data_IF_363752816756
#
_entry.id   IF_363752816756
#
_cell.length_a   1.000
_cell.length_b   1.000
_cell.length_c   1.000
_cell.angle_alpha   90.00
_cell.angle_beta   90.00
_cell.angle_gamma   90.00
#
_symmetry.space_group_name_H-M   'P 1'
#
loop_
_entity.id
_entity.type
_entity.pdbx_description
1 polymer ?
#
# COMPACT_ATOMS: atom_id res chain seq x y z
N UNK A 1 -33.77 30.88 -11.30
CA UNK A 1 -33.35 30.10 -11.82
C UNK A 1 -31.36 29.94 -11.73
N UNK A 2 -31.00 31.28 -12.51
CA UNK A 2 -29.36 31.85 -12.18
C UNK A 2 -29.04 31.15 -10.56
N UNK A 3 -29.45 31.90 -9.94
CA UNK A 3 -28.68 31.69 -8.06
C UNK A 3 -28.93 30.62 -7.95
N UNK A 4 -29.67 29.51 -8.22
CA UNK A 4 -30.19 27.96 -8.25
C UNK A 4 -28.72 27.11 -8.84
N UNK A 5 -28.29 27.48 -9.74
CA UNK A 5 -27.34 27.22 -10.83
C UNK A 5 -25.80 27.24 -10.10
N UNK A 6 -25.52 28.86 -9.59
CA UNK A 6 -24.51 29.69 -9.39
C UNK A 6 -24.15 28.29 -7.84
N UNK A 7 -25.50 28.41 -7.16
CA UNK A 7 -25.69 27.49 -5.50
C UNK A 7 -24.84 26.68 -6.03
N UNK A 8 -25.32 25.80 -6.64
CA UNK A 8 -25.40 24.49 -7.08
C UNK A 8 -24.21 23.82 -7.58
N UNK A 9 -23.03 25.03 -8.29
CA UNK A 9 -22.26 24.40 -9.03
C UNK A 9 -21.02 24.68 -7.79
N UNK A 10 -21.33 25.81 -7.00
CA UNK A 10 -20.62 25.97 -5.94
C UNK A 10 -20.59 24.92 -4.89
N UNK A 11 -21.45 23.84 -4.58
CA UNK A 11 -21.87 23.08 -3.75
C UNK A 11 -21.39 21.74 -3.85
N UNK A 12 -21.86 21.80 -5.48
CA UNK A 12 -20.75 20.23 -5.97
C UNK A 12 -18.90 20.36 -6.29
N UNK A 13 -18.54 21.42 -6.18
CA UNK A 13 -17.21 22.02 -5.95
C UNK A 13 -16.82 22.00 -4.67
N UNK A 14 -16.97 22.20 -3.56
CA UNK A 14 -17.21 21.97 -2.19
C UNK A 14 -17.57 20.20 -1.72
N UNK A 15 -18.42 19.94 -1.76
CA UNK A 15 -18.22 18.19 -2.29
C UNK A 15 -17.10 17.47 -2.48
N UNK A 16 -16.38 17.92 -4.66
CA UNK A 16 -15.07 17.29 -4.26
C UNK A 16 -14.32 17.68 -3.51
N UNK A 17 -14.15 19.13 -3.11
CA UNK A 17 -12.49 19.23 -2.16
C UNK A 17 -12.93 18.45 -1.16
N UNK A 18 -14.07 18.18 -0.52
CA UNK A 18 -14.15 17.77 1.18
C UNK A 18 -13.82 16.26 0.85
N UNK A 19 -14.18 15.38 -0.38
CA UNK A 19 -13.83 14.25 -0.65
C UNK A 19 -12.70 14.32 -0.90
N UNK A 20 -11.69 15.07 -1.30
CA UNK A 20 -10.30 15.10 -1.78
C UNK A 20 -9.48 14.98 -0.34
N UNK A 21 -10.14 15.47 0.32
CA UNK A 21 -9.27 16.20 1.91
C UNK A 21 -9.45 14.63 2.35
N UNK A 22 -10.71 14.14 2.68
CA UNK A 22 -10.94 13.31 3.30
C UNK A 22 -10.08 11.87 2.61
N UNK A 23 -10.38 11.85 1.68
CA UNK A 23 -9.02 10.45 0.86
C UNK A 23 -7.85 10.99 1.48
N UNK A 24 -7.62 12.02 1.54
CA UNK A 24 -5.92 12.32 2.46
C UNK A 24 -5.74 12.19 3.46
N UNK A 25 -6.91 12.45 4.36
CA UNK A 25 -6.51 11.65 5.62
C UNK A 25 -7.17 10.68 6.03
N UNK A 26 -7.81 10.28 4.91
CA UNK A 26 -7.41 8.31 4.86
C UNK A 26 -6.58 7.61 4.94
N UNK A 27 -5.84 7.90 4.10
CA UNK A 27 -4.04 7.41 3.93
C UNK A 27 -3.23 8.36 4.53
N UNK A 28 -3.57 9.25 5.45
CA UNK A 28 -2.31 9.86 6.17
C UNK A 28 -2.87 8.86 7.34
N UNK A 29 -4.19 8.34 8.32
CA UNK A 29 -4.35 7.16 9.04
C UNK A 29 -3.03 6.08 8.80
N UNK A 30 -2.71 5.93 7.72
CA UNK A 30 -2.05 4.55 7.46
C UNK A 30 -0.86 4.80 7.09
N UNK A 31 0.05 5.87 7.25
CA UNK A 31 1.30 5.85 6.88
C UNK A 31 2.22 5.64 7.95
N UNK A 32 1.77 4.76 8.89
CA UNK A 32 2.78 4.30 9.87
C UNK A 32 2.08 2.59 9.77
N UNK A 33 1.58 2.26 8.68
CA UNK A 33 1.26 0.54 8.35
C UNK A 33 1.69 0.22 7.48
N UNK A 34 2.00 -1.25 7.16
CA UNK A 34 2.37 -2.21 6.47
C UNK A 34 1.07 -3.06 6.44
N UNK A 35 0.96 -3.62 4.83
CA UNK A 35 -0.46 -4.67 4.43
C UNK A 35 0.78 -5.78 4.29
N UNK A 36 0.73 -6.97 4.82
CA UNK A 36 0.78 -8.29 4.89
C UNK A 36 0.13 -9.16 3.95
N UNK A 37 0.20 -9.56 2.92
CA UNK A 37 -0.44 -10.43 2.06
C UNK A 37 -0.09 -11.87 1.86
N UNK A 38 -0.90 -12.95 1.94
CA UNK A 38 -0.39 -14.28 1.20
C UNK A 38 -0.18 -14.86 2.70
N UNK A 39 -0.39 -14.40 3.93
CA UNK A 39 -0.30 -15.43 5.01
C UNK A 39 -1.56 -16.20 5.64
N UNK A 40 -0.92 -17.57 5.53
CA UNK A 40 -2.14 -18.57 5.70
C UNK A 40 -2.79 -18.23 7.17
N UNK A 41 -3.96 -18.82 7.10
CA UNK A 41 -4.82 -18.58 8.61
C UNK A 41 -4.79 -19.48 9.91
N UNK A 42 -3.53 -20.45 9.76
CA UNK A 42 -3.38 -21.23 11.03
C UNK A 42 -3.09 -21.02 12.08
N UNK A 43 -3.45 -21.10 12.69
CA UNK A 43 -3.71 -20.97 14.47
C UNK A 43 -2.03 -21.26 15.16
N UNK A 44 -1.38 -21.47 14.56
CA UNK A 44 0.19 -22.05 15.07
C UNK A 44 0.91 -21.11 15.50
N UNK A 45 0.72 -20.03 14.94
CA UNK A 45 2.11 -18.64 14.52
C UNK A 45 1.21 -17.18 15.40
N UNK A 46 2.13 -16.68 16.58
CA UNK A 46 1.36 -15.24 16.63
C UNK A 46 2.01 -14.19 15.54
N UNK A 47 1.20 -13.72 15.87
CA UNK A 47 1.25 -12.21 14.87
C UNK A 47 2.95 -11.81 14.78
N UNK A 48 3.06 -11.27 16.07
CA UNK A 48 4.85 -10.97 15.76
C UNK A 48 5.64 -12.03 15.38
N UNK A 49 5.43 -13.42 15.46
CA UNK A 49 6.63 -14.02 15.40
C UNK A 49 6.46 -14.35 13.63
N UNK A 50 5.17 -13.65 12.94
CA UNK A 50 5.53 -13.73 11.53
C UNK A 50 6.09 -12.81 11.15
N UNK A 51 6.16 -11.69 11.66
CA UNK A 51 7.06 -10.45 11.32
C UNK A 51 8.33 -10.90 11.47
N UNK A 52 8.37 -11.19 12.66
CA UNK A 52 10.26 -11.50 13.08
C UNK A 52 10.80 -12.44 12.29
N UNK A 53 10.15 -13.51 11.76
CA UNK A 53 10.62 -14.55 10.21
C UNK A 53 10.47 -13.83 9.29
N UNK A 54 9.52 -12.84 8.90
CA UNK A 54 9.88 -11.65 7.48
C UNK A 54 11.07 -10.78 7.70
N UNK A 55 11.48 -10.55 9.04
CA UNK A 55 12.80 -9.58 9.62
C UNK A 55 14.05 -10.77 9.25
N UNK A 56 14.13 -11.79 9.49
CA UNK A 56 14.85 -13.01 9.55
C UNK A 56 15.40 -13.39 8.27
N UNK A 57 14.30 -13.24 7.06
CA UNK A 57 13.95 -13.51 5.99
C UNK A 57 15.11 -12.78 4.98
N UNK A 58 14.80 -11.28 5.27
CA UNK A 58 15.54 -10.40 5.15
C UNK A 58 17.24 -9.42 5.50
N UNK A 59 17.48 -10.40 6.68
CA UNK A 59 18.18 -9.80 7.33
C UNK A 59 18.10 -8.49 8.18
N UNK A 60 17.13 -8.18 8.78
CA UNK A 60 16.52 -6.78 9.14
C UNK A 60 16.35 -7.48 10.52
N UNK A 61 15.78 -6.56 11.47
CA UNK A 61 15.28 -6.98 13.16
C UNK A 61 14.51 -5.49 13.22
N UNK A 62 13.33 -5.77 13.96
CA UNK A 62 12.36 -5.19 14.51
C UNK A 62 11.96 -5.32 16.22
N UNK A 63 12.26 -4.49 17.12
CA UNK A 63 12.11 -4.37 18.38
C UNK A 63 10.45 -4.50 18.17
N UNK A 64 10.19 -5.28 19.21
CA UNK A 64 9.00 -5.43 19.40
C UNK A 64 8.17 -3.69 20.16
N UNK A 65 9.05 -3.26 20.62
CA UNK A 65 8.28 -1.48 21.28
C UNK A 65 8.21 -0.80 20.43
N UNK A 66 8.47 -1.26 18.54
CA UNK A 66 8.38 -0.65 17.42
C UNK A 66 6.77 -0.79 16.79
N UNK A 67 6.80 -1.75 17.13
CA UNK A 67 5.18 -2.21 16.87
C UNK A 67 3.97 -1.38 17.90
N UNK A 68 2.78 -1.13 17.22
CA UNK A 68 2.24 -0.43 17.73
C UNK A 68 0.92 -1.74 18.41
N UNK A 69 0.69 -2.32 16.87
CA UNK A 69 -0.45 -3.40 17.00
C UNK A 69 -0.29 -4.74 15.61
N UNK A 70 -0.70 -5.50 15.91
CA UNK A 70 -0.73 -6.34 14.46
C UNK A 70 -2.27 -7.22 14.99
N UNK A 71 -2.87 -6.82 13.73
CA UNK A 71 -4.06 -7.03 13.19
C UNK A 71 -4.33 -8.13 11.70
N UNK A 72 -5.18 -8.99 11.63
CA UNK A 72 -5.34 -9.03 10.92
C UNK A 72 -6.89 -8.49 10.25
N UNK A 73 -6.84 -8.03 8.93
CA UNK A 73 -8.30 -7.26 8.49
C UNK A 73 -9.01 -8.15 7.23
N UNK A 74 -10.31 -7.84 7.46
CA UNK A 74 -10.83 -8.66 6.40
C UNK A 74 -10.52 -7.85 4.63
N UNK A 75 -10.13 -8.76 3.75
CA UNK A 75 -9.88 -7.99 2.40
C UNK A 75 -11.14 -7.92 2.12
N UNK A 76 -11.24 -6.86 0.28
CA UNK A 76 -12.73 -6.56 0.08
C UNK A 76 -13.37 -7.39 -0.65
N UNK A 77 -12.68 -8.13 -1.00
CA UNK A 77 -12.91 -9.47 -2.18
C UNK A 77 -11.97 -10.65 -2.33
N UNK A 78 -12.11 -11.59 -0.78
CA UNK A 78 -11.75 -12.40 -0.54
C UNK A 78 -12.07 -13.14 0.89
N UNK A 79 -11.95 -14.69 1.03
CA UNK A 79 -11.67 -15.10 2.00
C UNK A 79 -10.40 -15.35 2.38
N UNK A 80 -9.15 -14.78 1.70
CA UNK A 80 -7.81 -14.15 2.69
C UNK A 80 -8.12 -12.91 3.49
N UNK A 81 -7.38 -12.37 4.62
CA UNK A 81 -7.71 -11.94 5.59
C UNK A 81 -6.13 -11.19 5.86
N UNK A 82 -5.41 -9.95 5.11
CA UNK A 82 -4.42 -9.24 5.59
C UNK A 82 -3.81 -9.23 6.89
N UNK A 83 -2.88 -9.02 7.04
CA UNK A 83 -1.95 -8.65 8.73
C UNK A 83 -2.10 -7.12 8.18
N UNK A 84 -2.22 -6.39 9.33
CA UNK A 84 -1.61 -4.91 9.04
C UNK A 84 -0.70 -4.73 10.27
N UNK A 85 0.19 -4.52 10.26
CA UNK A 85 1.47 -3.93 11.41
C UNK A 85 1.29 -2.59 11.25
N UNK A 86 0.61 -1.95 12.50
CA UNK A 86 1.26 -0.34 12.65
C UNK A 86 2.38 -0.38 13.65
N UNK A 87 3.49 0.34 13.02
CA UNK A 87 4.55 1.22 13.72
C UNK A 87 4.45 2.04 14.50
N UNK A 88 4.92 2.77 15.36
CA UNK A 88 5.11 3.96 15.94
C UNK A 88 5.84 4.60 15.21
N UNK A 89 6.91 4.48 14.81
CA UNK A 89 7.96 4.98 14.31
C UNK A 89 7.94 4.74 12.64
N UNK A 90 7.61 5.58 11.53
CA UNK A 90 7.46 5.73 10.27
C UNK A 90 8.85 5.59 9.61
N UNK A 91 9.83 5.84 9.97
CA UNK A 91 11.48 5.38 9.38
C UNK A 91 11.49 4.15 9.25
N UNK A 92 11.18 3.06 10.40
CA UNK A 92 11.52 2.34 11.05
C UNK A 92 10.03 1.29 9.92
N UNK A 93 9.22 1.74 9.29
CA UNK A 93 7.94 1.44 8.69
C UNK A 93 8.86 1.14 7.05
N UNK A 94 9.63 2.30 7.01
CA UNK A 94 9.85 2.18 5.66
C UNK A 94 11.30 1.56 5.40
N UNK A 95 12.02 1.44 6.05
CA UNK A 95 12.85 0.33 6.23
C UNK A 95 12.79 -1.22 6.06
N UNK A 96 11.80 -1.62 7.17
CA UNK A 96 11.24 -3.15 6.77
C UNK A 96 10.29 -3.10 5.38
N UNK A 97 9.87 -2.23 5.03
CA UNK A 97 9.26 -2.32 3.93
C UNK A 97 10.24 -2.44 2.62
N UNK A 98 11.42 -1.24 2.27
CA UNK A 98 12.36 -1.44 1.76
C UNK A 98 13.21 -3.23 2.11
N UNK A 99 13.79 -3.52 2.93
CA UNK A 99 14.19 -4.46 3.16
C UNK A 99 13.49 -5.94 2.85
N UNK A 100 12.11 -5.69 3.22
CA UNK A 100 11.38 -6.84 2.94
C UNK A 100 10.95 -6.97 0.85
N UNK A 101 11.28 -5.56 0.45
CA UNK A 101 10.89 -5.93 -1.04
C UNK A 101 11.97 -6.21 -1.78
N UNK A 102 13.16 -6.15 -1.24
CA UNK A 102 14.55 -6.32 -1.19
C UNK A 102 14.99 -8.24 -1.84
N UNK A 103 14.33 -8.34 -0.88
CA UNK A 103 13.87 -9.86 -1.60
C UNK A 103 12.30 -9.88 -2.26
N UNK A 104 12.70 -10.02 -3.88
CA UNK A 104 11.49 -9.87 -4.84
C UNK A 104 10.49 -11.72 -4.81
N UNK A 105 10.95 -12.43 -3.98
CA UNK A 105 10.60 -13.50 -3.51
C UNK A 105 10.17 -14.24 -2.58
N UNK A 106 9.08 -14.08 -1.85
CA UNK A 106 9.25 -14.80 -0.66
C UNK A 106 8.00 -15.74 -0.53
N UNK A 107 7.59 -16.86 0.18
CA UNK A 107 6.44 -17.92 0.62
C UNK A 107 5.85 -18.01 1.67
N UNK A 108 4.94 -18.46 1.89
CA UNK A 108 4.70 -18.79 3.27
C UNK A 108 5.59 -19.40 4.01
N UNK A 109 6.17 -20.48 3.26
CA UNK A 109 6.96 -21.84 3.61
C UNK A 109 8.57 -21.17 4.65
N UNK A 110 8.32 -20.12 3.63
CA UNK A 110 9.87 -19.31 4.37
C UNK A 110 9.47 -18.45 5.72
N UNK A 111 7.94 -18.37 5.90
CA UNK A 111 8.10 -17.89 7.75
C UNK A 111 7.83 -18.65 8.16
N UNK A 112 7.61 -20.22 7.73
CA UNK A 112 7.44 -21.47 8.74
C UNK A 112 6.28 -21.79 8.76
N UNK A 113 5.62 -21.62 7.74
CA UNK A 113 4.37 -22.38 7.03
C UNK A 113 4.69 -23.47 5.98
N UNK A 114 5.32 -24.86 6.74
CA UNK A 114 5.98 -26.06 5.98
C UNK A 114 4.50 -26.27 4.66
N UNK A 115 5.31 -26.27 3.87
CA UNK A 115 4.06 -26.61 2.42
C UNK A 115 3.33 -25.78 2.10
N UNK A 116 3.30 -24.85 2.54
CA UNK A 116 2.75 -23.62 1.98
C UNK A 116 3.57 -23.23 0.69
N UNK A 117 3.22 -23.04 -0.26
CA UNK A 117 4.32 -22.11 -1.28
C UNK A 117 3.52 -20.42 -1.91
N UNK A 118 1.78 -20.52 -1.07
CA UNK A 118 1.56 -18.95 -1.07
C UNK A 118 2.63 -18.01 -1.01
N UNK A 119 2.86 -16.83 -2.23
CA UNK A 119 3.20 -15.97 -2.03
C UNK A 119 2.83 -15.41 -1.55
N UNK A 120 3.80 -14.85 -0.26
CA UNK A 120 3.91 -13.05 0.78
C UNK A 120 3.87 -12.23 -0.50
N UNK A 121 3.54 -11.06 0.36
CA UNK A 121 3.62 -9.53 0.00
C UNK A 121 3.40 -8.27 1.34
N UNK A 122 4.58 -7.78 1.24
CA UNK A 122 4.82 -6.60 1.90
C UNK A 122 4.89 -5.36 1.16
N UNK A 123 3.77 -4.92 1.57
CA UNK A 123 3.15 -3.51 0.73
C UNK A 123 3.31 -2.14 1.51
N UNK A 124 3.24 -0.92 1.29
CA UNK A 124 2.60 0.43 2.04
C UNK A 124 0.89 0.02 2.20
N UNK A 125 0.31 -0.28 3.24
CA UNK A 125 -1.14 0.30 3.03
C UNK A 125 -1.74 1.43 2.48
N UNK A 126 -2.16 1.05 1.63
CA UNK A 126 -3.15 2.01 0.39
C UNK A 126 -4.53 1.95 0.95
N UNK A 127 -5.30 2.65 0.53
CA UNK A 127 -6.43 3.00 1.19
C UNK A 127 -6.86 2.12 -0.16
N UNK A 128 -8.93 1.90 -0.22
CA UNK A 128 -9.06 0.80 -1.51
C UNK A 128 -8.81 2.29 -2.87
N UNK A 129 -9.60 3.41 -2.69
CA UNK A 129 -9.15 4.42 -3.77
C UNK A 129 -8.01 4.12 -4.70
N UNK A 130 -6.63 4.14 -3.34
CA UNK A 130 -5.20 4.53 -3.61
C UNK A 130 -4.82 2.80 -4.59
N UNK A 131 -5.31 1.99 -3.94
CA UNK A 131 -4.93 0.60 -4.70
C UNK A 131 -5.93 0.38 -6.20
N UNK A 132 -7.03 0.78 -6.50
CA UNK A 132 -7.88 1.11 -7.19
C UNK A 132 -6.94 1.80 -8.45
N UNK A 133 -6.29 3.41 -7.98
CA UNK A 133 -5.58 4.03 -8.51
C UNK A 133 -4.07 3.26 -8.88
N UNK A 134 -3.47 2.86 -8.46
CA UNK A 134 -2.46 1.67 -8.39
C UNK A 134 -2.85 0.86 -9.42
N UNK A 135 -3.74 0.01 -9.51
CA UNK A 135 -4.06 -0.68 -10.71
C UNK A 135 -4.38 0.05 -11.77
N UNK A 136 -4.82 0.93 -11.96
CA UNK A 136 -5.20 1.56 -13.36
C UNK A 136 -3.89 2.55 -13.82
N UNK A 137 -3.09 2.64 -12.75
CA UNK A 137 -2.15 3.48 -13.28
C UNK A 137 -0.98 1.80 -14.32
N UNK A 138 -1.03 1.48 -13.27
CA UNK A 138 0.20 -0.06 -13.36
C UNK A 138 -0.47 -0.46 -15.23
N UNK A 139 -1.56 -0.35 -15.34
CA UNK A 139 -2.18 -0.98 -16.42
C UNK A 139 -1.93 0.01 -17.65
N UNK A 140 -1.83 1.40 -17.66
CA UNK A 140 -1.65 2.15 -18.49
C UNK A 140 -0.26 2.01 -18.78
N UNK A 141 0.27 2.27 -18.04
CA UNK A 141 2.24 1.69 -18.20
C UNK A 141 2.83 0.77 -18.14
N UNK A 142 1.66 -0.49 -18.45
CA UNK A 142 2.02 -2.11 -19.23
C UNK A 142 2.29 -1.84 -20.30
N UNK A 143 1.42 -1.29 -20.84
CA UNK A 143 1.21 -0.97 -22.64
C UNK A 143 2.52 0.23 -22.80
N UNK A 144 3.62 0.89 -22.53
CA UNK A 144 4.43 1.81 -22.84
C UNK A 144 5.48 1.12 -22.19
N UNK A 145 6.64 0.83 -23.06
CA UNK A 145 7.50 -0.36 -22.61
C UNK A 145 9.08 0.36 -21.83
N UNK A 146 8.71 1.66 -21.55
CA UNK A 146 9.23 2.56 -20.59
C UNK A 146 8.54 2.94 -19.34
N UNK A 147 8.01 2.73 -18.57
CA UNK A 147 7.29 2.95 -17.51
C UNK A 147 7.79 2.34 -15.61
N UNK A 148 8.41 2.94 -15.53
CA UNK A 148 8.57 2.47 -13.87
C UNK A 148 7.15 2.93 -12.87
N UNK A 149 6.60 2.08 -12.25
CA UNK A 149 5.32 2.36 -11.90
C UNK A 149 5.81 1.63 -9.68
N UNK A 150 6.16 2.51 -8.87
CA UNK A 150 6.44 1.98 -7.36
C UNK A 150 5.68 2.51 -6.12
N UNK A 151 5.27 2.42 -5.39
CA UNK A 151 4.79 2.95 -4.07
C UNK A 151 5.82 2.84 -2.61
N UNK A 152 6.17 4.06 -2.38
CA UNK A 152 7.05 4.61 -1.19
C UNK A 152 6.25 5.96 -0.49
N UNK A 153 6.14 5.35 0.72
CA UNK A 153 5.48 6.78 1.87
C UNK A 153 3.82 6.79 1.52
N UNK A 154 3.62 5.40 0.97
CA UNK A 154 2.18 5.93 0.74
C UNK A 154 1.62 6.50 -0.78
N UNK A 155 2.70 6.71 -1.16
CA UNK A 155 2.47 7.66 -2.91
C UNK A 155 2.59 6.55 -3.45
N UNK A 156 1.85 6.87 -4.92
CA UNK A 156 2.30 6.28 -6.31
C UNK A 156 3.02 6.55 -6.97
N UNK A 157 4.14 6.58 -7.21
CA UNK A 157 5.19 7.07 -8.11
C UNK A 157 4.98 6.27 -8.82
N UNK A 158 5.52 7.03 -10.21
CA UNK A 158 5.67 6.90 -11.88
C UNK A 158 7.00 7.76 -12.38
N UNK A 159 7.49 6.79 -13.55
CA UNK A 159 8.91 7.62 -13.56
C UNK A 159 8.85 6.90 -15.68
N UNK A 160 8.85 7.42 -16.52
CA UNK A 160 8.82 7.20 -17.49
C UNK A 160 10.30 6.72 -17.98
N UNK A 161 11.23 7.21 -17.84
CA UNK A 161 12.50 6.34 -18.54
C UNK A 161 13.69 6.83 -17.19
N UNK A 162 14.85 6.42 -16.92
CA UNK A 162 16.16 6.74 -16.55
C UNK A 162 16.18 7.82 -16.19
N UNK A 163 16.19 9.50 -17.11
CA UNK A 163 16.18 10.62 -17.42
C UNK A 163 15.30 11.68 -16.75
N UNK A 164 13.90 10.89 -17.23
CA UNK A 164 12.77 11.67 -16.42
C UNK A 164 12.58 11.91 -15.43
N UNK A 165 11.97 13.32 -14.54
CA UNK A 165 11.51 13.09 -13.36
C UNK A 165 10.44 12.30 -13.11
N UNK A 166 10.78 12.09 -11.82
CA UNK A 166 9.50 11.19 -11.41
C UNK A 166 8.24 11.74 -10.46
N UNK A 167 7.23 11.50 -11.26
CA UNK A 167 5.53 12.40 -10.97
C UNK A 167 4.66 11.12 -9.49
N UNK A 168 3.86 12.02 -9.18
CA UNK A 168 3.35 11.44 -8.05
C UNK A 168 2.07 11.06 -8.61
N UNK A 169 1.26 10.10 -8.63
CA UNK A 169 -0.27 9.39 -8.88
C UNK A 169 -1.34 9.72 -7.73
N UNK A 170 -1.90 10.65 -7.75
CA UNK A 170 -2.93 11.41 -6.41
C UNK A 170 -4.01 10.85 -6.54
N UNK A 171 -4.40 11.51 -8.03
CA UNK A 171 -5.98 10.83 -8.81
C UNK A 171 -6.03 10.60 -10.23
N UNK A 172 -7.66 10.59 -10.47
CA UNK A 172 -7.70 9.53 -12.16
C UNK A 172 -7.42 10.90 -12.90
N UNK A 173 -7.40 12.10 -12.50
CA UNK A 173 -6.91 13.11 -13.06
C UNK A 173 -5.96 13.50 -13.91
N UNK A 174 -4.71 12.86 -12.51
CA UNK A 174 -2.86 12.73 -13.07
C UNK A 174 -2.92 11.73 -14.18
N UNK A 175 -3.72 10.70 -14.32
CA UNK A 175 -3.71 9.52 -15.19
C UNK A 175 -3.78 10.08 -16.78
N UNK A 176 -4.24 11.06 -16.89
CA UNK A 176 -3.92 11.85 -18.37
C UNK A 176 -2.88 12.27 -18.59
N UNK A 177 -1.99 12.17 -17.47
CA UNK A 177 -0.13 12.73 -17.79
C UNK A 177 0.19 11.64 -18.31
N UNK A 178 -0.21 10.26 -18.26
CA UNK A 178 0.20 9.03 -18.56
C UNK A 178 0.02 8.46 -19.38
N UNK A 179 -1.01 9.07 -20.64
CA UNK A 179 -1.58 8.70 -21.62
C UNK A 179 -0.34 9.12 -22.56
#
# INVERSE_FOLDING_TARGET
MEQIKVTFDSTLSEIVALKKELATKEQWSRLNNVEIKGVPLKKMKTFFSIVDNICTQVGYTIPKHQINYIARVPTHFGKDKSIIVNFINRYIKEEFVAAARSKKFMTAKDIGFVGNEQRLYVNDHLTPYSKALLTRTKAICKDKASQYVWVKYCKIHVRKNDTTRVMIITSDSDLNKLA
#
